data_IF_859196285759
#
_entry.id   IF_859196285759
#
_cell.length_a   1.000
_cell.length_b   1.000
_cell.length_c   1.000
_cell.angle_alpha   90.00
_cell.angle_beta   90.00
_cell.angle_gamma   90.00
#
_symmetry.space_group_name_H-M   'P 1'
#
loop_
_entity.id
_entity.type
_entity.pdbx_description
1 polymer ?
#
# COMPACT_ATOMS: atom_id res chain seq x y z
N UNK A 1 63.78 -49.49 75.78
CA UNK A 1 65.12 -50.75 75.39
C UNK A 1 64.07 -51.12 74.35
N UNK A 2 65.36 -51.62 73.06
CA UNK A 2 65.55 -52.68 72.29
C UNK A 2 64.00 -52.90 71.19
N UNK A 3 64.64 -52.84 69.74
CA UNK A 3 65.35 -53.59 69.30
C UNK A 3 64.96 -52.93 67.64
N UNK A 4 65.68 -52.35 66.72
CA UNK A 4 66.17 -53.12 65.64
C UNK A 4 65.16 -53.29 64.67
N UNK A 5 65.67 -53.25 63.24
CA UNK A 5 66.93 -53.26 61.70
C UNK A 5 66.29 -53.19 60.71
N UNK A 6 67.47 -53.12 59.86
CA UNK A 6 67.95 -52.40 58.75
C UNK A 6 66.63 -53.08 57.29
N UNK A 7 67.22 -51.91 56.81
CA UNK A 7 66.70 -52.16 54.91
C UNK A 7 67.25 -53.18 54.23
N UNK A 8 66.46 -53.56 53.04
CA UNK A 8 67.37 -53.94 51.62
C UNK A 8 66.54 -54.25 50.62
N UNK A 9 66.26 -53.43 49.44
CA UNK A 9 66.54 -53.45 48.01
C UNK A 9 66.68 -54.12 47.24
N UNK A 10 66.17 -54.05 46.05
CA UNK A 10 66.03 -55.26 44.89
C UNK A 10 64.51 -55.22 44.53
N UNK A 11 64.53 -54.44 43.34
CA UNK A 11 64.45 -54.81 41.86
C UNK A 11 64.35 -54.13 41.00
N UNK A 12 65.19 -53.62 39.65
CA UNK A 12 65.07 -52.77 39.17
C UNK A 12 64.03 -53.36 37.97
N UNK A 13 63.16 -52.29 36.99
CA UNK A 13 62.87 -52.52 35.36
C UNK A 13 62.51 -51.37 35.00
N UNK A 14 63.12 -51.41 34.10
CA UNK A 14 62.91 -49.94 32.78
C UNK A 14 61.62 -50.02 32.15
N UNK A 15 62.00 -48.83 31.88
CA UNK A 15 61.03 -48.47 30.29
C UNK A 15 59.17 -48.64 30.14
N UNK A 16 58.43 -47.61 30.18
CA UNK A 16 57.56 -47.48 29.01
C UNK A 16 56.87 -46.08 28.84
N UNK A 17 57.27 -45.82 28.28
CA UNK A 17 56.45 -44.74 27.01
C UNK A 17 55.10 -44.67 27.04
N UNK A 18 54.14 -43.38 28.00
CA UNK A 18 52.75 -43.48 28.44
C UNK A 18 52.47 -42.45 26.72
N UNK A 19 52.14 -43.75 25.77
CA UNK A 19 51.54 -42.54 24.93
C UNK A 19 50.09 -42.33 25.31
N UNK A 20 49.55 -40.99 24.64
CA UNK A 20 48.25 -40.40 25.44
C UNK A 20 47.67 -41.13 24.56
N UNK A 21 46.59 -41.71 24.86
CA UNK A 21 45.25 -42.22 24.39
C UNK A 21 44.02 -41.08 23.91
N UNK A 22 44.14 -41.28 22.47
CA UNK A 22 43.01 -40.55 22.11
C UNK A 22 42.03 -41.25 21.93
N UNK A 23 41.42 -41.89 22.93
CA UNK A 23 40.23 -42.64 23.03
C UNK A 23 38.80 -41.69 23.30
N UNK A 24 38.11 -40.84 21.76
CA UNK A 24 37.58 -39.92 22.16
C UNK A 24 36.52 -40.59 21.99
N UNK A 25 35.40 -41.20 22.94
CA UNK A 25 34.44 -41.90 23.14
C UNK A 25 33.11 -41.11 22.64
N UNK A 26 32.92 -41.41 21.12
CA UNK A 26 31.56 -40.86 20.48
C UNK A 26 30.43 -41.80 21.24
N UNK A 27 29.88 -41.07 22.12
CA UNK A 27 28.96 -41.96 22.88
C UNK A 27 27.58 -41.79 22.24
N UNK A 28 26.85 -42.73 21.21
CA UNK A 28 25.87 -42.71 20.79
C UNK A 28 24.58 -42.53 22.08
N UNK A 29 24.48 -41.11 22.38
CA UNK A 29 23.27 -41.19 23.46
C UNK A 29 22.86 -39.68 22.44
N UNK A 30 21.30 -40.67 22.28
CA UNK A 30 20.46 -39.45 21.55
C UNK A 30 20.72 -38.34 20.65
N UNK A 31 20.56 -37.97 19.82
CA UNK A 31 21.02 -36.99 18.97
C UNK A 31 19.54 -35.92 19.04
N UNK A 32 18.38 -36.37 19.42
CA UNK A 32 17.45 -35.97 19.38
C UNK A 32 17.73 -34.67 20.97
N UNK A 33 18.09 -35.03 21.45
CA UNK A 33 18.07 -34.19 22.66
C UNK A 33 18.95 -33.23 22.93
N UNK A 34 20.15 -33.72 22.29
CA UNK A 34 21.27 -32.54 21.90
C UNK A 34 20.77 -31.73 20.88
N UNK A 35 19.91 -32.18 19.69
CA UNK A 35 19.45 -31.22 18.96
C UNK A 35 18.71 -30.23 19.33
N UNK A 36 17.61 -30.40 19.93
CA UNK A 36 16.87 -29.82 20.82
C UNK A 36 17.00 -28.72 21.97
N UNK A 37 18.93 -29.17 22.87
CA UNK A 37 19.19 -28.38 23.58
C UNK A 37 20.19 -27.09 22.62
N UNK A 38 20.53 -27.63 21.46
CA UNK A 38 21.20 -26.84 20.79
C UNK A 38 20.19 -26.17 19.97
N UNK A 39 19.10 -25.92 18.99
CA UNK A 39 18.18 -25.08 19.03
C UNK A 39 17.57 -24.39 20.16
N UNK A 40 17.22 -24.98 21.23
CA UNK A 40 17.18 -24.00 22.10
C UNK A 40 17.98 -23.46 22.73
N UNK A 41 19.21 -23.14 23.15
CA UNK A 41 20.28 -22.43 23.26
C UNK A 41 20.61 -21.45 22.24
N UNK A 42 20.54 -21.76 20.79
CA UNK A 42 20.61 -21.05 19.83
C UNK A 42 19.19 -20.45 19.68
N UNK A 43 18.18 -20.23 19.89
CA UNK A 43 16.98 -19.74 19.76
C UNK A 43 17.15 -18.52 21.30
N UNK A 44 17.79 -18.58 22.52
CA UNK A 44 18.11 -17.89 23.52
C UNK A 44 19.31 -16.44 23.23
N UNK A 45 20.17 -17.09 22.32
CA UNK A 45 21.46 -16.42 21.50
C UNK A 45 20.72 -15.59 20.91
N UNK A 46 19.47 -15.72 19.94
CA UNK A 46 19.60 -15.10 18.90
C UNK A 46 18.19 -14.46 19.35
N UNK A 47 17.27 -14.68 20.57
CA UNK A 47 16.48 -13.74 20.89
C UNK A 47 15.05 -13.74 20.58
N UNK A 48 15.01 -15.37 20.06
CA UNK A 48 13.69 -15.84 19.90
C UNK A 48 12.94 -16.75 20.36
N UNK A 49 12.68 -16.07 21.66
CA UNK A 49 11.75 -16.45 22.57
C UNK A 49 9.88 -16.81 22.14
N UNK A 50 9.70 -17.70 22.71
CA UNK A 50 8.27 -18.02 22.71
C UNK A 50 7.24 -16.86 22.81
N UNK A 51 7.76 -16.20 23.75
CA UNK A 51 6.74 -14.59 24.37
C UNK A 51 6.83 -13.75 23.44
N UNK A 52 8.36 -13.80 22.33
CA UNK A 52 8.67 -12.73 21.54
C UNK A 52 7.35 -13.08 20.45
N UNK A 53 7.79 -14.03 19.76
CA UNK A 53 6.79 -14.76 18.63
C UNK A 53 5.64 -14.53 18.79
N UNK A 54 4.77 -14.45 20.50
CA UNK A 54 3.33 -13.99 20.20
C UNK A 54 3.12 -12.54 20.20
N UNK A 55 4.45 -11.59 20.41
CA UNK A 55 4.23 -10.52 20.21
C UNK A 55 4.33 -10.12 18.99
N UNK A 56 5.66 -10.63 18.03
CA UNK A 56 5.32 -10.55 16.74
C UNK A 56 3.93 -10.79 15.97
N UNK A 57 3.58 -12.09 16.85
CA UNK A 57 2.42 -12.31 15.76
C UNK A 57 0.90 -11.07 15.88
N UNK A 58 1.13 -10.81 17.20
CA UNK A 58 0.13 -9.89 17.73
C UNK A 58 0.67 -8.55 17.28
N UNK A 59 1.44 -8.03 16.68
CA UNK A 59 1.56 -6.99 16.36
C UNK A 59 1.50 -6.85 14.91
N UNK A 60 2.00 -8.17 13.56
CA UNK A 60 1.64 -8.82 12.30
C UNK A 60 0.21 -8.49 12.05
N UNK A 61 -0.59 -9.04 12.97
CA UNK A 61 -2.09 -9.30 13.13
C UNK A 61 -2.65 -7.65 12.76
N UNK A 62 -2.20 -6.79 14.18
CA UNK A 62 -2.48 -5.40 14.20
C UNK A 62 -2.48 -4.34 13.12
N UNK A 63 -1.15 -4.77 12.73
CA UNK A 63 -0.73 -4.28 11.92
C UNK A 63 -1.63 -4.46 10.18
N UNK A 64 -2.11 -6.02 10.37
CA UNK A 64 -2.84 -6.27 9.11
C UNK A 64 -4.42 -5.88 9.10
N UNK A 65 -4.83 -5.38 10.39
CA UNK A 65 -6.18 -5.12 10.70
C UNK A 65 -5.99 -3.72 9.87
N UNK A 66 -5.05 -2.85 10.96
CA UNK A 66 -4.67 -1.23 10.70
C UNK A 66 -4.53 -0.84 9.17
N UNK A 67 -4.06 -1.67 8.48
CA UNK A 67 -4.36 -1.81 6.25
C UNK A 67 -5.26 -1.82 6.15
N UNK A 68 -6.44 -3.00 6.32
CA UNK A 68 -7.84 -3.25 6.21
C UNK A 68 -8.81 -1.77 6.82
N UNK A 69 -8.45 -1.28 7.49
CA UNK A 69 -9.22 -0.31 8.17
C UNK A 69 -9.18 0.46 7.07
N UNK A 70 -7.50 1.33 7.17
CA UNK A 70 -7.18 2.64 6.77
C UNK A 70 -7.74 1.98 5.04
N UNK A 71 -7.45 1.31 4.47
CA UNK A 71 -7.49 1.04 2.52
C UNK A 71 -9.30 1.23 2.84
N UNK A 72 -10.16 0.43 3.79
CA UNK A 72 -11.66 0.51 3.50
C UNK A 72 -12.31 1.80 3.87
N UNK A 73 -11.57 2.52 4.81
CA UNK A 73 -11.90 4.12 4.91
C UNK A 73 -11.48 4.86 3.35
N UNK A 74 -10.13 4.82 3.04
CA UNK A 74 -9.90 5.29 1.58
C UNK A 74 -11.03 5.39 0.80
N UNK A 75 -11.30 3.78 0.63
CA UNK A 75 -12.46 3.40 -0.79
C UNK A 75 -13.52 3.82 -0.39
N UNK A 76 -14.18 4.27 0.83
CA UNK A 76 -15.58 4.74 1.31
C UNK A 76 -15.20 6.15 0.86
N UNK A 77 -14.14 6.83 1.43
CA UNK A 77 -14.12 8.39 1.11
C UNK A 77 -14.19 8.57 -0.41
N UNK A 78 -13.38 7.84 -1.13
CA UNK A 78 -12.88 7.92 -2.89
C UNK A 78 -14.39 7.78 -3.26
N UNK A 79 -15.08 6.49 -3.09
CA UNK A 79 -16.27 6.17 -3.50
C UNK A 79 -17.50 7.31 -3.17
N UNK A 80 -17.60 8.05 -2.35
CA UNK A 80 -18.77 8.77 -1.87
C UNK A 80 -17.94 10.23 -3.01
N UNK A 81 -16.91 10.32 -2.99
CA UNK A 81 -16.58 11.98 -3.77
C UNK A 81 -16.88 11.34 -5.39
N UNK A 82 -16.58 10.23 -5.76
CA UNK A 82 -17.29 9.88 -7.12
C UNK A 82 -19.09 10.07 -7.32
N UNK A 83 -19.68 10.71 -6.27
CA UNK A 83 -21.16 10.68 -6.69
C UNK A 83 -21.42 12.08 -7.84
N UNK A 84 -21.42 11.51 -9.09
CA UNK A 84 -21.82 12.36 -10.11
C UNK A 84 -23.45 11.91 -9.92
N UNK A 85 -24.12 13.00 -9.63
CA UNK A 85 -25.44 12.72 -9.47
C UNK A 85 -26.45 12.68 -10.53
N UNK A 86 -26.30 11.44 -11.10
CA UNK A 86 -27.46 11.10 -11.86
C UNK A 86 -27.47 12.21 -13.49
N UNK A 87 -26.02 13.22 -13.54
CA UNK A 87 -25.91 13.93 -14.91
C UNK A 87 -24.93 13.57 -15.73
N UNK A 88 -25.47 12.78 -16.93
CA UNK A 88 -24.62 12.62 -17.73
C UNK A 88 -24.38 13.52 -18.70
N UNK A 89 -22.67 14.25 -18.58
CA UNK A 89 -22.50 15.04 -19.75
C UNK A 89 -21.86 14.33 -21.24
N UNK A 90 -22.09 14.43 -21.87
CA UNK A 90 -21.26 14.16 -23.31
C UNK A 90 -21.35 15.41 -24.31
N UNK A 91 -19.70 15.55 -24.40
CA UNK A 91 -19.21 16.33 -25.13
C UNK A 91 -19.05 16.12 -26.29
N UNK A 92 -20.67 16.67 -27.76
CA UNK A 92 -20.45 16.52 -28.89
C UNK A 92 -19.75 17.04 -29.73
N UNK A 93 -19.30 18.58 -29.66
CA UNK A 93 -18.18 19.01 -30.24
C UNK A 93 -17.63 19.98 -29.49
N UNK A 94 -16.65 20.79 -30.76
CA UNK A 94 -16.46 22.33 -30.23
C UNK A 94 -16.19 22.94 -31.85
N UNK A 95 -16.22 23.93 -32.39
CA UNK A 95 -15.87 24.82 -32.72
C UNK A 95 -15.15 26.37 -32.73
N UNK A 96 -13.95 26.27 -33.08
CA UNK A 96 -12.96 27.51 -32.12
C UNK A 96 -13.08 29.29 -33.54
N UNK A 97 -13.73 29.78 -33.35
CA UNK A 97 -14.18 30.82 -34.14
C UNK A 97 -12.93 31.81 -34.47
N UNK A 98 -12.24 31.81 -33.03
CA UNK A 98 -11.14 32.79 -33.28
C UNK A 98 -10.18 32.53 -31.98
N UNK A 99 -8.94 33.57 -32.21
CA UNK A 99 -7.94 33.03 -30.28
C UNK A 99 -8.92 33.19 -29.29
N UNK A 100 -10.06 33.79 -29.25
CA UNK A 100 -10.34 34.45 -27.77
C UNK A 100 -12.13 33.67 -27.97
N UNK A 101 -12.35 33.18 -28.42
CA UNK A 101 -14.01 32.93 -28.78
C UNK A 101 -13.70 31.20 -29.27
N UNK A 102 -14.45 30.43 -28.73
CA UNK A 102 -14.76 29.00 -28.88
C UNK A 102 -16.34 29.09 -28.78
N UNK A 103 -17.08 28.16 -29.48
CA UNK A 103 -18.34 27.73 -29.31
C UNK A 103 -18.20 26.21 -28.80
N UNK A 104 -18.86 25.59 -27.43
CA UNK A 104 -18.78 24.22 -27.08
C UNK A 104 -19.77 23.59 -27.36
N UNK A 105 -20.48 22.87 -27.95
CA UNK A 105 -22.03 22.32 -28.43
C UNK A 105 -21.51 20.81 -27.70
N UNK A 106 -22.12 20.87 -26.12
CA UNK A 106 -22.50 19.48 -25.28
C UNK A 106 -23.69 19.31 -25.33
N UNK A 107 -24.59 17.68 -24.97
CA UNK A 107 -25.50 17.46 -24.88
C UNK A 107 -25.08 16.98 -23.10
N UNK A 108 -26.25 17.15 -22.57
CA UNK A 108 -26.86 17.82 -21.00
C UNK A 108 -27.76 16.83 -20.84
N UNK A 109 -27.86 16.15 -20.03
CA UNK A 109 -28.89 14.79 -19.83
C UNK A 109 -29.39 15.25 -18.13
N UNK A 110 -30.57 15.79 -18.27
CA UNK A 110 -30.84 15.78 -16.90
C UNK A 110 -32.43 15.61 -16.65
N UNK A 111 -32.74 15.36 -15.38
CA UNK A 111 -34.04 14.84 -15.08
C UNK A 111 -35.28 15.55 -15.69
N UNK A 112 -36.10 15.29 -16.14
CA UNK A 112 -37.48 16.00 -16.73
C UNK A 112 -37.82 17.24 -15.52
N UNK A 113 -38.45 18.52 -15.95
CA UNK A 113 -39.09 19.80 -15.10
C UNK A 113 -37.56 20.37 -13.95
N UNK A 114 -36.47 19.69 -13.65
CA UNK A 114 -35.69 20.59 -13.20
C UNK A 114 -34.08 21.54 -13.91
N UNK A 115 -34.17 22.51 -12.69
CA UNK A 115 -33.35 23.44 -13.60
C UNK A 115 -31.85 22.95 -13.05
N UNK A 116 -30.93 23.09 -13.72
CA UNK A 116 -29.85 22.74 -13.97
C UNK A 116 -28.60 23.99 -14.24
N UNK A 117 -27.45 24.11 -13.20
CA UNK A 117 -26.35 24.52 -13.88
C UNK A 117 -25.09 24.08 -14.02
N UNK A 118 -24.44 24.43 -14.96
CA UNK A 118 -23.47 23.37 -15.57
C UNK A 118 -22.22 24.59 -16.10
N UNK A 119 -21.13 24.37 -15.55
CA UNK A 119 -19.90 24.87 -16.12
C UNK A 119 -18.94 24.70 -17.27
N UNK A 120 -19.05 25.26 -18.24
CA UNK A 120 -18.32 25.38 -19.33
C UNK A 120 -17.13 25.43 -19.18
N UNK A 121 -15.79 24.56 -19.66
CA UNK A 121 -14.57 25.03 -19.83
C UNK A 121 -13.94 24.77 -20.97
N UNK A 122 -12.71 25.67 -21.59
CA UNK A 122 -11.96 25.61 -22.72
C UNK A 122 -10.78 25.78 -22.39
N UNK A 123 -9.74 24.40 -22.87
CA UNK A 123 -8.80 24.09 -22.96
C UNK A 123 -7.68 24.12 -24.04
N UNK A 124 -6.35 25.15 -24.01
CA UNK A 124 -5.32 24.84 -24.96
C UNK A 124 -4.87 23.47 -25.28
N UNK A 125 -3.63 23.72 -26.24
CA UNK A 125 -3.13 22.37 -26.67
C UNK A 125 -2.02 21.87 -25.62
N UNK A 126 -2.14 22.63 -24.66
CA UNK A 126 -1.14 22.23 -23.42
C UNK A 126 -2.00 21.55 -22.31
N UNK A 127 -3.58 21.74 -22.33
CA UNK A 127 -4.64 21.45 -21.70
C UNK A 127 -4.93 22.34 -20.38
N UNK A 128 -4.42 23.73 -20.61
CA UNK A 128 -4.46 24.47 -19.49
C UNK A 128 -6.19 25.58 -19.86
N UNK A 129 -6.80 26.24 -18.53
CA UNK A 129 -7.71 26.02 -18.96
C UNK A 129 -7.70 27.78 -19.33
N UNK A 130 -8.48 27.59 -20.06
CA UNK A 130 -7.90 29.23 -21.33
C UNK A 130 -9.41 29.97 -21.18
N UNK A 131 -10.59 29.16 -21.06
CA UNK A 131 -12.22 30.50 -20.89
C UNK A 131 -12.76 28.97 -20.08
N UNK A 132 -13.52 30.14 -19.42
CA UNK A 132 -14.90 29.22 -18.05
C UNK A 132 -15.89 30.55 -18.31
N UNK A 133 -17.15 29.19 -18.45
CA UNK A 133 -18.59 30.37 -17.93
C UNK A 133 -19.85 29.33 -17.54
N UNK A 134 -20.12 29.81 -16.91
CA UNK A 134 -21.85 29.26 -16.06
C UNK A 134 -22.83 29.66 -17.06
N UNK A 135 -23.44 28.43 -17.67
CA UNK A 135 -24.62 28.29 -17.83
C UNK A 135 -25.95 27.95 -17.10
N UNK A 136 -27.25 28.29 -17.14
CA UNK A 136 -28.21 27.92 -16.29
C UNK A 136 -28.82 27.47 -17.84
N UNK A 137 -29.75 26.21 -17.20
CA UNK A 137 -30.48 25.40 -17.88
C UNK A 137 -31.29 25.25 -18.03
N UNK A 138 -32.91 25.90 -18.17
CA UNK A 138 -34.40 25.82 -17.51
C UNK A 138 -34.56 24.52 -17.97
N UNK A 139 -35.53 24.48 -16.87
CA UNK A 139 -36.46 23.82 -16.65
C UNK A 139 -37.29 22.57 -17.69
N UNK A 140 -37.22 21.45 -18.38
CA UNK A 140 -38.08 21.32 -19.17
C UNK A 140 -38.04 19.71 -19.75
N UNK A 141 -38.71 19.19 -20.99
CA UNK A 141 -39.63 18.12 -20.41
C UNK A 141 -38.53 16.87 -21.43
N UNK A 142 -37.31 17.47 -21.88
CA UNK A 142 -37.01 16.52 -22.56
C UNK A 142 -35.34 16.15 -21.51
N UNK A 143 -34.84 14.98 -21.29
CA UNK A 143 -34.40 14.50 -20.37
C UNK A 143 -32.91 15.02 -20.79
N UNK A 144 -32.68 14.74 -22.16
CA UNK A 144 -31.12 14.73 -23.31
C UNK A 144 -31.12 15.95 -23.79
N UNK A 145 -30.86 16.89 -23.88
CA UNK A 145 -30.75 18.02 -25.03
C UNK A 145 -29.29 18.60 -25.41
N UNK A 146 -28.96 19.34 -26.78
CA UNK A 146 -28.03 19.60 -27.05
C UNK A 146 -27.96 21.24 -26.83
N UNK A 147 -26.94 21.91 -26.29
CA UNK A 147 -26.67 23.34 -25.42
C UNK A 147 -25.28 24.07 -26.49
N UNK A 148 -25.64 24.93 -27.24
CA UNK A 148 -24.49 25.42 -27.89
C UNK A 148 -23.89 26.57 -27.39
N UNK A 149 -22.48 26.66 -26.24
CA UNK A 149 -22.52 27.86 -25.69
C UNK A 149 -21.24 28.79 -26.11
N UNK A 150 -21.37 29.91 -26.67
CA UNK A 150 -20.23 30.39 -26.73
C UNK A 150 -19.34 30.93 -25.27
N UNK A 151 -18.19 30.73 -25.31
CA UNK A 151 -17.24 31.15 -24.39
C UNK A 151 -16.02 31.78 -24.65
N UNK A 152 -15.85 32.89 -24.14
CA UNK A 152 -14.63 34.01 -24.21
C UNK A 152 -13.26 33.54 -23.42
N UNK A 153 -12.53 33.20 -24.53
CA UNK A 153 -11.33 32.60 -24.13
C UNK A 153 -10.12 33.70 -24.27
N UNK A 154 -8.87 33.50 -23.19
CA UNK A 154 -7.51 34.05 -23.16
C UNK A 154 -6.82 34.06 -24.13
N UNK A 155 -6.66 32.25 -24.90
CA UNK A 155 -5.89 32.45 -26.03
C UNK A 155 -6.97 31.09 -26.72
N UNK A 156 -6.52 31.03 -27.74
CA UNK A 156 -6.96 29.67 -28.70
C UNK A 156 -7.17 28.79 -27.81
N UNK A 157 -8.51 28.17 -27.41
CA UNK A 157 -9.04 26.97 -27.46
C UNK A 157 -8.79 25.94 -28.28
N UNK A 158 -8.53 24.31 -27.87
CA UNK A 158 -8.46 23.05 -29.10
C UNK A 158 -9.22 22.38 -28.11
N UNK A 159 -10.12 22.50 -27.06
CA UNK A 159 -11.21 21.14 -26.30
C UNK A 159 -11.97 22.31 -25.71
N UNK A 160 -13.52 22.07 -26.32
CA UNK A 160 -14.27 22.50 -24.73
C UNK A 160 -14.84 21.36 -24.51
N UNK A 161 -15.10 21.55 -23.06
CA UNK A 161 -15.90 20.43 -22.10
C UNK A 161 -16.78 20.94 -21.50
N UNK A 162 -17.86 20.23 -20.38
CA UNK A 162 -17.98 20.79 -19.41
C UNK A 162 -17.39 20.06 -18.15
N UNK A 163 -17.10 21.01 -17.44
CA UNK A 163 -16.43 20.33 -16.00
C UNK A 163 -17.23 20.00 -14.83
N UNK A 164 -18.46 20.43 -14.84
CA UNK A 164 -18.89 20.19 -13.47
C UNK A 164 -21.04 20.53 -13.69
N UNK A 165 -21.71 19.55 -13.28
CA UNK A 165 -23.36 20.01 -13.92
C UNK A 165 -23.47 20.30 -12.28
N UNK A 166 -24.74 20.87 -11.60
CA UNK A 166 -25.45 21.10 -10.57
C UNK A 166 -26.77 21.20 -10.34
N UNK A 167 -27.52 21.02 -9.63
CA UNK A 167 -29.46 21.24 -9.31
C UNK A 167 -28.89 22.13 -8.31
N UNK A 168 -29.08 23.61 -8.19
CA UNK A 168 -28.93 24.73 -7.11
C UNK A 168 -30.25 24.19 -6.29
#
# INVERSE_FOLDING_TARGET
MSVGERRTSGDGKCTATRELPWDQDNHPGSPELSEQHHTATLDDRYGRTPARARRSKAVAITAAIAVVVVFAAWVIWAGLDQSDRGLTDDVVGYEVLSQHSTVVHSQVSVDPGVRAKCAVQVLDKSYSIVGWKEITLAPSEQRTRSVSTEVTTTTRGVTGLIHDCWIP
#
